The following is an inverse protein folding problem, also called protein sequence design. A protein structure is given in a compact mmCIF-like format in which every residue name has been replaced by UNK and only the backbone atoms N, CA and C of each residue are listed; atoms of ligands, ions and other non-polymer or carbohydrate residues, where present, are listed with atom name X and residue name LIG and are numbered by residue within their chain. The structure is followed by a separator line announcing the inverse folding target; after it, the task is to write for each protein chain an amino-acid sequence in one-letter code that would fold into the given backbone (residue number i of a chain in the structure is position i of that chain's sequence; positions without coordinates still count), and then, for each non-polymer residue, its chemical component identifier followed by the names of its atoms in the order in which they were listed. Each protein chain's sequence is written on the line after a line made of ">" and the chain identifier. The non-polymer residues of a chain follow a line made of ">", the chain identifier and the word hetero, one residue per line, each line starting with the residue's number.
data_IF_891677511610
#
_entry.id   IF_891677511610
#
_cell.length_a   1.000
_cell.length_b   1.000
_cell.length_c   1.000
_cell.angle_alpha   90.00
_cell.angle_beta   90.00
_cell.angle_gamma   90.00
#
_symmetry.space_group_name_H-M   'P 1'
#
loop_
_entity.id
_entity.type
_entity.pdbx_description
1 polymer ?
#
# COMPACT_ATOMS: atom_id res chain seq x y z
N UNK A 1 4.55 -22.67 -4.67
CA UNK A 1 5.45 -23.19 -4.20
C UNK A 1 6.92 -22.64 -4.72
N UNK A 2 8.05 -22.35 -4.35
CA UNK A 2 9.22 -21.40 -4.62
C UNK A 2 10.01 -22.63 -5.22
N UNK A 3 9.95 -22.60 -6.42
CA UNK A 3 10.70 -23.59 -7.24
C UNK A 3 12.17 -23.20 -7.04
N UNK A 4 13.59 -24.31 -6.65
CA UNK A 4 14.67 -23.40 -6.41
C UNK A 4 15.29 -22.60 -7.57
N UNK A 5 14.92 -23.40 -8.85
CA UNK A 5 15.25 -23.10 -10.15
C UNK A 5 14.93 -21.77 -11.05
N UNK A 6 13.97 -21.36 -10.16
CA UNK A 6 13.03 -19.76 -10.10
C UNK A 6 14.11 -18.48 -9.21
N UNK A 7 15.23 -19.02 -8.64
CA UNK A 7 15.16 -17.96 -7.90
C UNK A 7 17.25 -17.98 -8.11
N UNK A 8 17.16 -16.59 -8.35
CA UNK A 8 18.91 -16.17 -8.21
C UNK A 8 19.20 -15.63 -7.22
N UNK A 9 20.39 -16.17 -6.94
CA UNK A 9 20.65 -15.80 -5.31
C UNK A 9 22.02 -15.22 -5.82
N UNK A 10 22.27 -13.58 -5.70
CA UNK A 10 23.50 -13.01 -5.56
C UNK A 10 24.28 -12.31 -4.18
N UNK A 11 25.20 -12.66 -3.62
CA UNK A 11 26.23 -12.42 -2.82
C UNK A 11 26.76 -11.17 -2.89
N UNK A 12 26.56 -10.20 -1.76
CA UNK A 12 27.48 -8.78 -2.00
C UNK A 12 27.43 -8.53 -0.67
N UNK A 13 28.57 -7.23 -0.44
CA UNK A 13 29.12 -6.63 0.59
C UNK A 13 27.86 -5.73 1.14
N UNK A 14 27.65 -5.75 2.17
CA UNK A 14 26.78 -4.45 2.75
C UNK A 14 27.23 -3.08 2.82
N UNK A 15 26.45 -2.78 2.31
CA UNK A 15 26.46 -1.08 2.48
C UNK A 15 26.50 -0.27 3.78
N UNK A 16 27.56 0.66 4.17
CA UNK A 16 27.19 1.59 5.24
C UNK A 16 28.21 1.77 6.15
N UNK A 17 28.20 2.37 6.96
CA UNK A 17 29.34 2.43 8.33
C UNK A 17 29.64 0.84 8.86
N UNK A 18 31.05 0.16 9.37
CA UNK A 18 30.77 -0.53 10.06
C UNK A 18 32.65 -0.56 10.10
N UNK A 19 32.93 -2.12 10.91
CA UNK A 19 34.37 -2.65 11.19
C UNK A 19 34.70 -3.41 9.52
N UNK A 20 35.80 -3.47 9.57
CA UNK A 20 36.59 -4.64 9.12
C UNK A 20 35.66 -5.71 8.45
N UNK A 21 35.05 -6.37 9.29
CA UNK A 21 34.39 -7.65 9.05
C UNK A 21 33.24 -7.23 8.05
N UNK A 22 32.64 -6.00 8.48
CA UNK A 22 31.13 -5.21 7.66
C UNK A 22 31.59 -5.19 5.75
N UNK A 23 33.12 -4.90 5.52
CA UNK A 23 33.80 -4.42 4.77
C UNK A 23 34.37 -5.29 3.62
N UNK A 24 34.60 -6.19 4.58
CA UNK A 24 35.26 -7.34 3.57
C UNK A 24 34.17 -8.42 3.42
N UNK A 25 33.83 -9.14 4.39
CA UNK A 25 32.54 -9.94 4.23
C UNK A 25 31.50 -9.86 3.80
N UNK A 26 31.19 -10.65 2.38
CA UNK A 26 30.20 -10.80 1.38
C UNK A 26 28.90 -11.41 2.05
N UNK A 27 28.59 -10.91 3.11
CA UNK A 27 27.35 -11.84 3.87
C UNK A 27 26.04 -11.55 3.55
N UNK A 28 26.05 -10.21 3.00
CA UNK A 28 24.75 -9.37 2.24
C UNK A 28 23.99 -10.70 1.19
N UNK A 29 23.01 -10.79 1.45
CA UNK A 29 22.35 -11.87 0.14
C UNK A 29 20.90 -11.07 -0.57
N UNK A 30 21.21 -10.95 -1.84
CA UNK A 30 20.25 -10.56 -3.17
C UNK A 30 19.45 -12.13 -3.61
N UNK A 31 18.46 -12.29 -3.34
CA UNK A 31 17.15 -13.12 -3.89
C UNK A 31 16.76 -12.24 -4.88
N UNK A 32 16.46 -13.38 -6.17
CA UNK A 32 15.98 -12.23 -7.40
C UNK A 32 14.48 -13.24 -8.19
N UNK A 33 13.44 -13.63 -7.85
CA UNK A 33 12.50 -14.38 -8.30
C UNK A 33 12.43 -14.08 -9.96
N UNK A 34 13.15 -14.78 -10.55
CA UNK A 34 13.20 -14.53 -12.33
C UNK A 34 11.77 -14.42 -12.63
N UNK A 35 10.32 -15.15 -12.18
CA UNK A 35 9.54 -15.23 -13.27
C UNK A 35 8.81 -14.02 -12.99
N UNK A 36 8.66 -13.61 -12.05
CA UNK A 36 7.78 -12.39 -11.36
C UNK A 36 8.88 -11.14 -11.11
N UNK A 37 9.70 -11.01 -11.43
CA UNK A 37 10.95 -9.91 -11.26
C UNK A 37 11.24 -9.36 -9.87
N UNK A 38 10.31 -10.01 -9.18
CA UNK A 38 10.74 -9.33 -7.52
C UNK A 38 12.19 -9.35 -6.98
N UNK A 39 12.59 -8.62 -5.97
CA UNK A 39 13.82 -8.38 -5.49
C UNK A 39 14.06 -8.48 -4.02
N UNK A 40 14.42 -9.13 -3.17
CA UNK A 40 14.85 -9.09 -1.88
C UNK A 40 16.12 -9.22 -1.62
N UNK A 41 16.10 -8.28 -0.17
CA UNK A 41 17.61 -8.18 -0.14
C UNK A 41 17.38 -8.63 1.73
N UNK A 42 18.60 -8.85 2.22
CA UNK A 42 18.86 -9.23 3.72
C UNK A 42 20.60 -8.98 3.90
N UNK A 43 20.84 -7.92 5.03
CA UNK A 43 22.23 -7.56 5.25
C UNK A 43 22.23 -7.72 6.88
N UNK A 44 21.56 -8.62 7.50
CA UNK A 44 20.68 -7.51 9.41
C UNK A 44 22.15 -8.53 10.10
N UNK A 45 22.35 -9.75 9.18
CA UNK A 45 22.91 -10.74 10.30
C UNK A 45 24.33 -11.04 9.71
N UNK A 46 25.54 -11.35 10.26
CA UNK A 46 26.75 -11.62 10.13
C UNK A 46 26.86 -12.77 9.42
N UNK A 47 26.01 -13.27 9.68
CA UNK A 47 26.00 -15.09 9.03
C UNK A 47 24.91 -14.64 7.86
N UNK A 48 25.66 -15.20 6.64
CA UNK A 48 25.48 -15.34 5.30
C UNK A 48 23.83 -16.48 5.42
N UNK A 49 24.04 -17.23 6.07
CA UNK A 49 22.81 -18.32 6.08
C UNK A 49 21.13 -17.98 6.59
N UNK A 50 22.13 -17.39 7.44
CA UNK A 50 20.51 -16.22 8.23
C UNK A 50 19.77 -15.38 7.52
N UNK A 51 20.48 -14.30 6.58
CA UNK A 51 20.57 -13.28 5.61
C UNK A 51 19.71 -13.99 5.03
N UNK A 52 19.49 -15.07 3.83
CA UNK A 52 19.44 -15.91 2.95
C UNK A 52 18.03 -16.44 3.70
N UNK A 53 18.09 -16.76 4.71
CA UNK A 53 16.80 -17.53 5.28
C UNK A 53 15.46 -15.69 5.21
N UNK A 54 16.25 -14.89 5.96
CA UNK A 54 15.45 -13.82 5.74
C UNK A 54 14.87 -13.22 4.46
N UNK A 55 15.89 -13.35 3.60
CA UNK A 55 15.58 -13.04 2.01
C UNK A 55 14.38 -13.84 1.26
N UNK A 56 15.05 -15.34 1.53
CA UNK A 56 13.50 -15.70 1.89
C UNK A 56 12.24 -15.35 1.74
N UNK A 57 12.07 -15.29 3.09
CA UNK A 57 11.07 -15.00 3.75
C UNK A 57 10.33 -13.33 3.29
N UNK A 58 11.31 -12.49 3.39
CA UNK A 58 10.47 -11.52 2.43
C UNK A 58 10.45 -11.21 0.72
N UNK A 59 10.91 -12.39 0.29
CA UNK A 59 10.16 -12.57 -0.68
C UNK A 59 9.71 -13.41 -1.04
N UNK A 60 8.58 -14.41 -0.08
CA UNK A 60 7.66 -14.78 -0.09
C UNK A 60 6.68 -14.13 0.59
N UNK A 61 6.57 -12.97 1.56
CA UNK A 61 5.74 -11.54 1.83
C UNK A 61 5.31 -10.74 0.63
N UNK A 62 6.22 -10.77 -0.26
CA UNK A 62 6.37 -9.60 -1.72
C UNK A 62 5.20 -10.64 -2.73
N UNK A 63 5.65 -11.74 -2.73
CA UNK A 63 4.51 -12.70 -3.81
C UNK A 63 3.70 -12.95 -3.43
N UNK A 64 3.21 -13.44 -1.79
CA UNK A 64 1.88 -13.30 -0.98
C UNK A 64 1.02 -12.15 -1.52
N UNK A 65 1.72 -10.69 -1.61
CA UNK A 65 1.39 -9.12 -1.08
C UNK A 65 0.95 -9.03 -2.65
N UNK A 66 1.68 -9.59 -3.94
CA UNK A 66 1.38 -9.36 -5.52
C UNK A 66 0.16 -10.29 -5.78
N UNK A 67 0.11 -11.91 -5.05
CA UNK A 67 -1.57 -12.21 -5.39
C UNK A 67 -2.47 -11.89 -4.53
N UNK A 68 -2.36 -11.15 -3.75
CA UNK A 68 -3.60 -10.85 -2.86
C UNK A 68 -4.13 -9.72 -4.03
N UNK A 69 -5.43 -10.34 -4.26
CA UNK A 69 -6.67 -9.50 -4.94
C UNK A 69 -6.53 -8.08 -3.91
N UNK A 70 -6.24 -6.46 -4.24
CA UNK A 70 -6.98 -6.13 -3.68
C UNK A 70 -8.68 -5.79 -3.73
N UNK A 71 -9.16 -5.97 -2.42
CA UNK A 71 -10.66 -5.66 -2.50
C UNK A 71 -11.23 -4.33 -3.01
N UNK A 72 -12.06 -3.96 -4.48
CA UNK A 72 -12.11 -3.07 -4.59
C UNK A 72 -13.13 -1.76 -3.17
N UNK A 73 -12.59 -0.93 -3.26
CA UNK A 73 -13.33 -0.17 -2.44
C UNK A 73 -15.24 0.10 -2.70
N UNK A 74 -15.76 -0.28 -2.13
CA UNK A 74 -17.41 -0.15 -1.97
C UNK A 74 -17.36 1.37 -1.66
N UNK A 75 -18.02 2.24 -3.05
CA UNK A 75 -18.69 3.10 -1.90
C UNK A 75 -19.80 3.43 -1.17
N UNK A 76 -18.90 4.56 -0.28
CA UNK A 76 -20.25 4.67 0.91
C UNK A 76 -21.42 5.56 0.58
N UNK A 77 -22.21 4.96 0.72
CA UNK A 77 -23.50 6.00 1.00
C UNK A 77 -23.07 7.20 1.82
N UNK A 78 -23.67 8.47 1.38
CA UNK A 78 -23.89 9.86 1.96
C UNK A 78 -24.09 9.31 3.69
N UNK A 79 -23.89 10.38 4.30
CA UNK A 79 -24.44 10.08 6.15
C UNK A 79 -25.88 10.48 5.97
N UNK A 80 -27.00 9.93 6.64
CA UNK A 80 -27.97 10.52 7.00
C UNK A 80 -28.22 12.06 7.87
N UNK A 81 -27.17 12.35 8.49
CA UNK A 81 -26.80 14.10 8.49
C UNK A 81 -26.32 14.87 7.24
N UNK A 82 -25.66 14.87 6.36
CA UNK A 82 -25.61 15.11 5.17
C UNK A 82 -26.97 15.10 4.42
N UNK A 83 -27.97 14.43 4.51
CA UNK A 83 -29.05 13.98 3.59
C UNK A 83 -30.16 14.82 4.12
N UNK A 84 -30.03 15.13 5.51
CA UNK A 84 -30.63 16.02 6.79
C UNK A 84 -31.01 17.26 6.19
N UNK A 85 -29.11 17.98 6.30
CA UNK A 85 -28.96 19.06 5.84
C UNK A 85 -29.12 19.71 4.48
N UNK A 86 -29.24 18.69 3.62
CA UNK A 86 -29.82 18.79 2.20
C UNK A 86 -30.88 19.06 2.19
N UNK A 87 -32.11 18.31 2.62
CA UNK A 87 -33.22 18.55 3.38
C UNK A 87 -33.72 19.82 3.57
N UNK A 88 -33.13 20.47 4.82
CA UNK A 88 -33.30 21.61 5.64
C UNK A 88 -32.86 22.83 4.27
N UNK A 89 -31.36 22.65 4.20
CA UNK A 89 -31.83 23.65 2.59
C UNK A 89 -32.83 23.92 1.73
N UNK A 90 -32.91 22.80 1.63
CA UNK A 90 -34.14 22.77 -0.09
C UNK A 90 -34.98 23.56 0.98
N UNK A 91 -35.34 23.27 1.95
CA UNK A 91 -36.87 23.76 2.60
C UNK A 91 -36.93 25.25 2.92
N UNK A 92 -35.63 25.59 3.04
CA UNK A 92 -34.91 26.84 3.26
C UNK A 92 -35.25 28.33 2.28
N UNK A 93 -34.84 27.72 1.18
CA UNK A 93 -34.57 28.25 0.08
C UNK A 93 -35.77 28.07 -0.77
N UNK A 94 -36.42 27.21 -0.58
CA UNK A 94 -37.97 27.13 -1.10
C UNK A 94 -38.85 28.31 -0.53
N UNK A 95 -38.90 28.33 0.71
CA UNK A 95 -39.23 29.67 2.05
C UNK A 95 -38.91 30.57 1.60
N UNK A 96 -37.71 30.82 1.24
CA UNK A 96 -37.26 31.97 0.84
C UNK A 96 -37.88 32.70 -0.59
N UNK A 97 -38.18 31.74 -1.52
CA UNK A 97 -38.52 32.13 -2.85
C UNK A 97 -40.01 32.29 -2.49
N UNK A 98 -40.58 31.51 -1.83
CA UNK A 98 -42.34 32.41 -1.67
C UNK A 98 -42.41 33.06 -1.30
N UNK A 99 -41.77 33.71 -0.24
CA UNK A 99 -41.81 35.21 0.20
C UNK A 99 -41.18 36.67 -0.55
N UNK A 100 -40.78 35.82 -1.82
CA UNK A 100 -40.01 36.97 -2.62
C UNK A 100 -40.97 36.92 -4.27
N UNK A 101 -42.17 36.22 -4.30
CA UNK A 101 -43.07 35.94 -4.55
C UNK A 101 -43.75 37.06 -4.97
N UNK A 102 -43.71 38.45 -5.98
CA UNK A 102 -44.32 39.35 -6.47
C UNK A 102 -45.97 39.09 -5.71
N UNK A 103 -46.46 39.99 -4.52
CA UNK A 103 -48.00 39.66 -4.08
C UNK A 103 -48.35 40.63 -5.38
N UNK A 104 -49.50 39.65 -5.88
CA UNK A 104 -50.79 40.46 -6.46
C UNK A 104 -50.65 41.67 -6.05
N UNK A 105 -51.16 43.07 -6.62
CA UNK A 105 -51.43 44.20 -5.55
C UNK A 105 -53.04 44.28 -6.14
N UNK A 106 -53.92 44.66 -4.70
CA UNK A 106 -55.59 44.18 -5.17
C UNK A 106 -56.20 44.99 -5.78
N UNK A 107 -56.99 44.89 -6.41
CA UNK A 107 -57.77 46.14 -7.26
C UNK A 107 -58.66 46.57 -6.12
#
# INVERSE_FOLDING_TARGET
>A
MLDINDLRIDYFRGSGPGGQHRNTSETGVRVTHLPSGLVATATESRSRHMNLQRALARLEEKLAARNCKRRPRIATRPSKTSVKRRLEGKQRLSHKKQLRHRVKADE
#
